data_IF_663863092216
#
_entry.id   IF_663863092216
#
_cell.length_a   1.000
_cell.length_b   1.000
_cell.length_c   1.000
_cell.angle_alpha   90.00
_cell.angle_beta   90.00
_cell.angle_gamma   90.00
#
_symmetry.space_group_name_H-M   'P 1'
#
loop_
_entity.id
_entity.type
_entity.pdbx_description
1 polymer ?
#
# COMPACT_ATOMS: atom_id res chain seq x y z
N UNK A 1 20.93 6.91 6.30
CA UNK A 1 21.08 8.23 5.73
C UNK A 1 20.23 9.30 6.26
N UNK A 2 19.28 9.16 6.28
CA UNK A 2 17.93 10.35 6.79
C UNK A 2 18.86 10.80 8.36
N UNK A 3 18.67 10.12 9.42
CA UNK A 3 19.29 10.68 10.50
C UNK A 3 20.64 11.36 10.38
N UNK A 4 21.78 10.66 9.68
CA UNK A 4 22.41 11.29 9.29
C UNK A 4 22.88 13.09 8.50
N UNK A 5 22.04 12.86 7.56
CA UNK A 5 21.61 14.36 6.73
C UNK A 5 21.01 15.35 7.79
N UNK A 6 20.06 15.16 8.44
CA UNK A 6 19.42 15.88 9.59
C UNK A 6 20.78 16.27 10.53
N UNK A 7 21.61 14.86 11.22
CA UNK A 7 22.17 15.41 12.12
C UNK A 7 23.80 16.52 11.51
N UNK A 8 24.13 16.63 10.76
CA UNK A 8 25.03 17.27 9.53
C UNK A 8 23.78 18.60 9.09
N UNK A 9 22.53 18.72 9.35
CA UNK A 9 21.87 20.17 9.36
C UNK A 9 21.57 20.55 7.29
N UNK A 10 21.67 18.77 6.92
CA UNK A 10 21.61 18.91 5.52
C UNK A 10 20.03 18.82 5.03
N UNK A 11 19.00 18.35 6.53
CA UNK A 11 17.56 18.46 5.87
C UNK A 11 17.40 18.61 7.15
N UNK A 12 15.92 19.38 7.23
CA UNK A 12 15.32 19.86 8.62
C UNK A 12 14.43 19.26 9.30
N UNK A 13 13.72 17.73 9.05
CA UNK A 13 13.37 16.88 9.43
C UNK A 13 13.25 15.61 9.13
N UNK A 14 13.63 14.42 10.20
CA UNK A 14 13.90 12.71 9.59
C UNK A 14 12.84 12.01 9.10
N UNK A 15 12.34 13.05 7.79
CA UNK A 15 10.71 12.64 7.05
C UNK A 15 11.19 12.37 5.21
N UNK A 16 10.48 11.52 5.04
CA UNK A 16 10.36 11.65 3.08
C UNK A 16 8.91 11.54 3.17
N UNK A 17 8.83 11.38 1.73
CA UNK A 17 7.46 11.13 1.43
C UNK A 17 7.52 10.52 -0.05
N UNK A 18 6.87 9.69 -0.14
CA UNK A 18 6.16 8.63 -1.30
C UNK A 18 5.37 9.57 -2.42
N UNK A 19 5.39 9.68 -3.31
CA UNK A 19 4.25 10.26 -4.28
C UNK A 19 4.17 9.11 -5.32
N UNK A 20 3.45 8.04 -5.53
CA UNK A 20 3.59 7.19 -6.67
C UNK A 20 2.58 8.11 -7.35
N UNK A 21 2.80 7.53 -8.71
CA UNK A 21 1.83 7.88 -9.90
C UNK A 21 2.45 7.13 -11.02
N UNK A 22 0.92 5.72 -11.30
CA UNK A 22 1.14 5.41 -12.73
C UNK A 22 1.85 5.82 -13.75
N UNK A 23 1.09 6.76 -13.87
CA UNK A 23 1.16 7.86 -15.37
C UNK A 23 1.38 9.11 -15.26
N UNK A 24 2.02 9.27 -14.26
CA UNK A 24 2.63 10.44 -14.22
C UNK A 24 4.09 10.52 -13.65
N UNK A 25 4.40 11.63 -13.09
CA UNK A 25 5.52 11.77 -12.43
C UNK A 25 5.68 11.80 -10.89
N UNK A 26 6.34 10.31 -10.44
CA UNK A 26 6.28 9.69 -9.25
C UNK A 26 7.70 10.64 -8.95
N UNK A 27 7.47 10.99 -7.47
CA UNK A 27 8.24 12.27 -6.05
C UNK A 27 8.79 11.25 -5.39
N UNK A 28 9.80 11.48 -4.69
CA UNK A 28 10.60 10.97 -3.46
C UNK A 28 10.96 12.44 -2.69
N UNK A 29 10.39 13.36 -1.95
CA UNK A 29 10.72 14.45 -1.14
C UNK A 29 11.24 14.02 0.57
N UNK A 30 12.48 13.97 0.30
CA UNK A 30 13.33 13.70 1.55
C UNK A 30 13.91 15.27 2.57
N UNK A 31 13.30 14.60 3.83
CA UNK A 31 13.93 16.26 4.59
C UNK A 31 12.75 17.07 5.00
N UNK A 32 11.56 17.07 4.22
CA UNK A 32 10.30 17.62 4.31
C UNK A 32 9.26 17.07 3.67
N UNK A 33 7.93 17.88 4.09
CA UNK A 33 6.50 17.21 3.23
C UNK A 33 6.41 17.94 2.32
N UNK A 34 6.57 17.79 1.03
CA UNK A 34 5.88 18.73 -0.01
C UNK A 34 4.38 18.64 -0.01
N UNK A 35 3.98 20.17 0.65
CA UNK A 35 2.17 20.26 0.81
C UNK A 35 1.65 20.42 -0.62
N UNK A 36 2.66 21.01 -1.54
CA UNK A 36 2.28 20.76 -3.26
C UNK A 36 1.24 20.00 -3.58
N UNK A 37 1.93 18.91 -3.71
CA UNK A 37 1.33 17.42 -3.90
C UNK A 37 -0.01 16.91 -3.45
N UNK A 38 -0.54 17.62 -2.11
CA UNK A 38 -1.71 17.07 -0.99
C UNK A 38 -2.83 17.64 -1.92
N UNK A 39 -3.75 17.09 -1.84
CA UNK A 39 -4.82 17.53 -2.49
C UNK A 39 -6.47 17.51 -0.90
N UNK A 40 -5.53 17.39 0.12
CA UNK A 40 -6.31 17.29 1.65
C UNK A 40 -5.09 17.34 2.90
N UNK A 41 -5.95 17.07 4.21
CA UNK A 41 -4.98 17.01 5.28
C UNK A 41 -4.23 15.72 5.53
N UNK A 42 -3.25 15.66 6.06
CA UNK A 42 -2.50 14.32 6.21
C UNK A 42 -3.16 13.94 7.53
N UNK A 43 -3.26 12.39 7.20
CA UNK A 43 -4.31 11.70 8.13
C UNK A 43 -2.69 10.73 8.88
N UNK A 44 -2.49 10.82 10.06
CA UNK A 44 -1.59 10.17 10.91
C UNK A 44 -1.74 8.60 11.43
N UNK A 45 -1.46 7.52 10.91
CA UNK A 45 -1.08 6.58 12.10
C UNK A 45 -0.69 6.52 13.28
N UNK A 46 -0.91 6.08 14.06
CA UNK A 46 -0.47 5.90 14.95
C UNK A 46 1.11 5.06 15.38
N UNK A 47 2.11 5.74 16.48
CA UNK A 47 3.44 5.16 16.72
C UNK A 47 3.20 3.53 16.62
N UNK A 48 4.17 3.12 15.43
CA UNK A 48 4.45 1.71 15.63
C UNK A 48 5.28 1.20 16.74
N UNK A 49 4.99 0.44 17.68
CA UNK A 49 5.45 -0.14 18.35
C UNK A 49 7.15 -1.02 17.86
N UNK A 50 6.75 -1.85 16.46
CA UNK A 50 7.88 -2.38 15.97
C UNK A 50 8.78 -1.35 15.50
N UNK A 51 10.13 -1.27 15.86
CA UNK A 51 11.19 -0.35 15.04
C UNK A 51 11.71 -1.11 14.00
N UNK A 52 11.55 -1.86 13.65
CA UNK A 52 11.91 -2.87 12.12
C UNK A 52 11.58 -2.86 10.89
N UNK A 53 10.19 -2.36 10.91
CA UNK A 53 9.22 -2.21 9.38
C UNK A 53 8.61 -0.92 9.95
N UNK A 54 8.04 -0.48 8.74
CA UNK A 54 7.10 0.71 8.99
C UNK A 54 5.77 -0.19 8.99
N UNK A 55 4.70 -0.37 9.87
CA UNK A 55 3.81 -0.82 9.86
C UNK A 55 2.22 0.27 10.15
N UNK A 56 1.12 -0.44 10.12
CA UNK A 56 0.16 0.43 10.33
C UNK A 56 -1.14 -0.62 10.18
N UNK A 57 -2.31 -0.70 10.43
CA UNK A 57 -3.44 -1.26 10.53
C UNK A 57 -3.88 -0.52 9.56
N UNK A 58 -4.81 -1.25 8.84
CA UNK A 58 -5.71 -1.30 7.55
C UNK A 58 -7.05 -1.75 7.73
N UNK A 59 -8.14 -1.09 6.86
CA UNK A 59 -9.39 -1.92 6.47
C UNK A 59 -9.15 -1.77 5.19
N UNK A 60 -8.89 -3.25 4.74
CA UNK A 60 -9.00 -3.42 3.27
C UNK A 60 -10.86 -4.11 2.82
N UNK A 61 -11.74 -3.19 2.18
CA UNK A 61 -13.00 -3.23 1.95
C UNK A 61 -13.43 -3.61 3.25
N UNK A 62 -13.23 -3.27 4.16
CA UNK A 62 -14.01 -3.66 5.59
C UNK A 62 -12.93 -4.91 6.49
N UNK A 63 -12.34 -5.66 5.67
CA UNK A 63 -11.07 -6.32 6.34
C UNK A 63 -10.40 -5.64 7.52
N UNK A 64 -10.21 -6.18 8.52
CA UNK A 64 -9.57 -5.63 9.69
C UNK A 64 -7.43 -6.36 8.89
N UNK A 65 -6.97 -5.52 8.53
CA UNK A 65 -5.61 -6.13 8.80
C UNK A 65 -4.72 -5.37 10.24
N UNK A 66 -4.21 -5.98 10.74
CA UNK A 66 -3.46 -5.28 11.83
C UNK A 66 -2.28 -5.69 11.69
N UNK A 67 -1.25 -4.21 11.65
CA UNK A 67 0.47 -4.33 11.78
C UNK A 67 0.79 -5.10 10.30
N UNK A 68 -0.02 -4.67 8.91
CA UNK A 68 0.40 -4.88 7.58
C UNK A 68 1.86 -3.31 7.59
N UNK A 69 3.00 -4.21 7.36
CA UNK A 69 3.92 -3.61 6.68
C UNK A 69 3.89 -3.16 5.44
N UNK A 70 4.73 -1.86 5.31
CA UNK A 70 4.23 -0.72 4.45
C UNK A 70 5.37 -1.05 3.05
N UNK A 71 5.66 -1.58 2.31
CA UNK A 71 7.16 -1.81 1.52
C UNK A 71 6.89 -1.73 0.13
N UNK A 72 7.38 -0.33 0.05
CA UNK A 72 7.86 0.39 -1.25
C UNK A 72 8.39 -0.59 -2.42
N UNK A 73 9.31 -1.71 -2.06
CA UNK A 73 10.37 -2.57 -2.52
C UNK A 73 9.84 -3.60 -2.92
N UNK A 74 8.02 -4.12 -2.79
CA UNK A 74 7.06 -4.81 -2.93
C UNK A 74 6.20 -4.52 -4.00
N UNK A 75 5.97 -5.01 -5.24
CA UNK A 75 5.10 -4.61 -6.20
C UNK A 75 3.91 -4.90 -6.49
N UNK A 76 3.72 -6.02 -5.28
CA UNK A 76 2.21 -6.20 -4.75
C UNK A 76 1.93 -6.08 -3.45
N UNK A 77 0.17 -6.18 -3.59
CA UNK A 77 -0.42 -6.31 -1.81
C UNK A 77 -0.20 -8.34 -1.83
N UNK A 78 0.41 -8.50 -0.47
CA UNK A 78 0.78 -10.05 -0.03
C UNK A 78 0.38 -9.87 1.03
N UNK A 79 -0.79 -11.51 1.57
CA UNK A 79 -0.46 -11.99 2.99
C UNK A 79 -0.58 -13.16 3.33
N UNK A 80 -0.45 -13.38 4.46
CA UNK A 80 -0.91 -15.41 4.85
C UNK A 80 -1.88 -15.77 3.84
N UNK A 81 -1.45 -16.96 2.93
CA UNK A 81 -2.31 -17.22 2.24
C UNK A 81 -3.66 -17.27 2.03
N UNK A 82 -4.23 -17.59 3.38
CA UNK A 82 -5.67 -17.69 4.00
C UNK A 82 -6.30 -16.67 4.01
N UNK A 83 -5.70 -15.80 4.68
CA UNK A 83 -6.50 -14.81 4.60
C UNK A 83 -6.41 -13.82 3.43
N UNK A 84 -5.31 -14.05 2.67
CA UNK A 84 -5.98 -13.45 1.21
C UNK A 84 -6.51 -14.00 0.58
N UNK A 85 -6.57 -15.63 0.36
CA UNK A 85 -8.33 -16.18 -0.19
C UNK A 85 -9.58 -15.46 0.69
N UNK A 86 -9.76 -15.34 1.90
CA UNK A 86 -10.54 -14.69 2.88
C UNK A 86 -11.15 -13.77 1.78
N UNK A 87 -10.15 -12.96 1.86
CA UNK A 87 -10.59 -11.06 1.28
C UNK A 87 -11.12 -11.45 0.17
N UNK A 88 -10.22 -12.25 -1.02
CA UNK A 88 -10.49 -12.49 -2.72
C UNK A 88 -11.40 -12.93 -2.60
N UNK A 89 -12.24 -13.72 -1.59
CA UNK A 89 -14.02 -14.42 -2.31
C UNK A 89 -14.69 -13.59 -1.95
N UNK A 90 -14.57 -12.41 -1.19
CA UNK A 90 -15.40 -11.11 -0.76
C UNK A 90 -15.44 -10.19 -1.93
N UNK A 91 -14.54 -10.41 -2.75
CA UNK A 91 -14.74 -9.15 -3.93
C UNK A 91 -15.64 -9.63 -5.52
N UNK A 92 -16.41 -8.68 -5.40
CA UNK A 92 -17.23 -8.82 -6.73
C UNK A 92 -16.41 -8.81 -8.19
N UNK A 93 -16.96 -9.80 -8.51
CA UNK A 93 -16.27 -9.93 -9.46
C UNK A 93 -14.89 -10.62 -9.69
N UNK A 94 -14.02 -10.92 -8.37
CA UNK A 94 -13.07 -11.67 -8.65
C UNK A 94 -13.36 -13.07 -8.83
N UNK A 95 -12.49 -13.89 -9.65
CA UNK A 95 -11.91 -15.27 -9.32
C UNK A 95 -10.91 -15.66 -8.62
N UNK A 96 -11.22 -16.45 -7.66
CA UNK A 96 -10.03 -17.31 -6.69
C UNK A 96 -9.59 -18.14 -7.47
N UNK A 97 -8.08 -18.38 -7.94
CA UNK A 97 -7.28 -19.19 -8.34
C UNK A 97 -5.83 -19.89 -7.36
N UNK A 98 -6.20 -21.11 -7.34
CA UNK A 98 -4.93 -21.44 -6.89
C UNK A 98 -3.77 -21.94 -7.70
N UNK A 99 -2.99 -21.46 -7.33
CA UNK A 99 -1.71 -21.98 -8.60
C UNK A 99 -0.71 -23.00 -8.32
N UNK A 100 -0.26 -23.82 -8.45
CA UNK A 100 0.27 -25.18 -8.48
C UNK A 100 1.16 -25.29 -7.02
N UNK A 101 1.45 -24.03 -6.86
CA UNK A 101 2.41 -23.99 -5.42
C UNK A 101 1.65 -24.13 -4.27
N UNK A 102 -0.16 -24.24 -4.67
CA UNK A 102 -0.59 -23.71 -3.36
C UNK A 102 -1.13 -22.23 -3.38
N UNK A 103 -0.46 -21.88 -3.79
CA UNK A 103 -0.76 -20.03 -3.75
C UNK A 103 -2.23 -19.40 -4.04
N UNK A 104 -3.15 -18.69 -3.55
CA UNK A 104 -3.98 -18.22 -4.13
C UNK A 104 -4.00 -16.59 -4.78
N UNK A 105 -4.41 -16.58 -5.62
CA UNK A 105 -4.56 -15.45 -6.80
C UNK A 105 -5.65 -15.06 -7.14
N UNK A 106 -6.37 -14.04 -7.16
CA UNK A 106 -7.33 -13.18 -7.53
C UNK A 106 -7.42 -13.18 -9.51
N UNK A 107 -7.95 -13.40 -10.09
CA UNK A 107 -8.64 -12.59 -11.60
C UNK A 107 -9.82 -12.23 -11.40
N UNK A 108 -9.90 -10.98 -12.58
CA UNK A 108 -11.03 -10.71 -12.78
C UNK A 108 -10.83 -10.13 -14.09
N UNK A 109 -12.13 -9.90 -14.80
CA UNK A 109 -12.36 -9.02 -15.92
C UNK A 109 -11.86 -7.78 -16.86
N UNK A 110 -10.83 -7.64 -17.34
CA UNK A 110 -10.11 -6.69 -17.39
C UNK A 110 -10.88 -4.95 -18.04
N UNK A 111 -12.03 -5.94 -18.32
CA UNK A 111 -13.25 -4.71 -18.57
C UNK A 111 -14.11 -3.97 -17.06
N UNK A 112 -13.76 -4.65 -15.99
CA UNK A 112 -14.57 -4.87 -14.84
C UNK A 112 -13.70 -4.51 -13.76
N UNK A 113 -13.02 -4.17 -13.52
CA UNK A 113 -11.89 -3.83 -12.49
C UNK A 113 -12.54 -4.20 -11.11
N UNK A 114 -12.07 -4.96 -9.89
CA UNK A 114 -13.28 -4.82 -8.90
C UNK A 114 -12.61 -3.30 -8.23
N UNK A 115 -13.08 -3.28 -6.94
CA UNK A 115 -12.67 -1.82 -6.40
C UNK A 115 -12.19 -2.56 -4.91
N UNK A 116 -10.90 -1.66 -4.66
CA UNK A 116 -9.90 -2.05 -3.56
C UNK A 116 -10.16 -0.51 -3.03
N UNK A 117 -10.26 -0.96 -1.55
CA UNK A 117 -10.42 0.56 -0.71
C UNK A 117 -9.90 0.05 0.36
N UNK A 118 -8.76 1.51 0.75
CA UNK A 118 -8.38 1.14 2.04
C UNK A 118 -8.53 2.05 3.11
N UNK A 119 -8.93 2.09 4.62
CA UNK A 119 -9.36 2.60 5.27
C UNK A 119 -8.39 2.46 6.20
N UNK A 120 -7.01 3.93 5.92
CA UNK A 120 -5.91 3.84 7.20
C UNK A 120 -5.82 5.42 7.97
N UNK A 121 -5.99 5.32 9.29
CA UNK A 121 -5.55 6.74 9.90
C UNK A 121 -7.14 7.48 10.06
N UNK A 122 -8.16 6.46 9.57
CA UNK A 122 -9.46 6.92 9.52
C UNK A 122 -9.73 7.80 8.34
N UNK A 123 -9.18 7.49 7.25
CA UNK A 123 -9.39 7.85 5.65
C UNK A 123 -9.51 6.64 4.83
N UNK A 124 -10.45 7.07 4.07
CA UNK A 124 -10.74 5.92 2.92
C UNK A 124 -9.61 6.33 1.87
N UNK A 125 -9.26 5.27 1.36
CA UNK A 125 -8.33 5.22 0.02
C UNK A 125 -9.09 4.23 -1.52
N UNK A 126 -9.46 4.75 -2.55
CA UNK A 126 -10.09 3.01 -3.47
C UNK A 126 -8.66 3.55 -4.15
N UNK A 127 -8.22 2.42 -4.41
CA UNK A 127 -6.98 2.43 -5.71
C UNK A 127 -7.60 3.02 -6.98
N UNK A 128 -6.60 3.39 -7.62
CA UNK A 128 -6.63 3.58 -9.20
C UNK A 128 -7.11 1.94 -9.73
N UNK A 129 -8.20 1.91 -10.85
CA UNK A 129 -8.17 0.37 -11.42
C UNK A 129 -6.33 -0.13 -12.00
N UNK A 130 -5.90 0.80 -12.42
CA UNK A 130 -4.46 0.67 -13.14
C UNK A 130 -3.53 0.15 -12.02
N UNK A 131 -3.56 0.36 -11.01
CA UNK A 131 -2.99 0.25 -9.76
C UNK A 131 -3.15 -1.22 -9.33
N UNK A 132 -4.32 -1.91 -9.57
CA UNK A 132 -4.67 -3.41 -8.99
C UNK A 132 -4.32 -4.19 -10.46
N UNK A 133 -3.89 -3.82 -11.13
CA UNK A 133 -3.20 -4.62 -12.73
C UNK A 133 -2.04 -5.14 -12.35
N UNK A 134 -1.85 -6.17 -12.37
CA UNK A 134 -0.94 -7.52 -12.52
C UNK A 134 -0.37 -7.49 -13.54
N UNK A 135 -0.94 -7.71 -14.60
CA UNK A 135 -0.96 -8.55 -16.04
C UNK A 135 -2.34 -9.05 -16.12
N UNK A 136 -2.29 -9.65 -17.52
CA UNK A 136 -3.27 -10.01 -18.35
C UNK A 136 -2.98 -11.62 -19.09
N UNK A 137 -4.16 -12.23 -19.02
CA UNK A 137 -4.05 -13.72 -19.58
C UNK A 137 -5.34 -13.51 -20.64
N UNK A 138 -4.87 -13.11 -21.56
CA UNK A 138 -6.47 -12.97 -22.66
C UNK A 138 -7.26 -12.06 -22.41
N UNK A 139 -8.39 -12.05 -22.05
CA UNK A 139 -9.69 -11.35 -21.79
C UNK A 139 -9.67 -11.06 -19.90
N UNK A 140 -8.78 -11.72 -19.38
CA UNK A 140 -8.45 -11.87 -17.88
C UNK A 140 -7.57 -11.19 -17.26
N UNK A 141 -7.45 -10.40 -16.48
CA UNK A 141 -6.47 -9.62 -15.73
C UNK A 141 -5.57 -10.49 -14.58
N UNK A 142 -5.18 -10.14 -13.71
CA UNK A 142 -4.21 -10.87 -12.80
C UNK A 142 -4.57 -9.53 -11.58
N UNK A 143 -5.10 -9.92 -10.42
CA UNK A 143 -5.21 -8.69 -9.27
C UNK A 143 -3.65 -8.31 -8.93
N UNK A 144 -3.02 -7.59 -8.26
CA UNK A 144 -1.91 -7.01 -8.09
C UNK A 144 -2.58 -7.17 -6.27
N UNK A 145 -3.11 -8.60 -6.15
CA UNK A 145 -3.15 -9.49 -4.67
C UNK A 145 -2.99 -10.22 -4.60
N UNK A 146 -2.06 -11.31 -3.95
CA UNK A 146 -1.85 -12.96 -3.93
C UNK A 146 -1.63 -13.08 -2.30
N UNK A 147 -1.47 -14.24 -2.05
CA UNK A 147 -1.03 -14.64 -1.12
C UNK A 147 0.13 -15.52 -1.36
N UNK A 148 0.62 -15.81 0.06
CA UNK A 148 1.67 -16.24 -0.08
C UNK A 148 2.19 -17.18 1.44
N UNK A 149 2.77 -18.32 0.50
CA UNK A 149 3.30 -19.30 1.86
C UNK A 149 3.92 -19.33 2.91
N UNK A 150 3.36 -19.66 4.29
CA UNK A 150 5.06 -19.09 5.34
C UNK A 150 5.16 -17.46 5.56
N UNK A 151 4.23 -16.58 4.80
CA UNK A 151 4.27 -15.58 5.39
C UNK A 151 3.08 -15.57 6.32
N UNK A 152 3.49 -14.32 7.57
CA UNK A 152 2.93 -14.08 8.59
C UNK A 152 2.16 -12.81 8.81
N UNK A 153 2.39 -12.02 7.89
CA UNK A 153 2.52 -10.41 8.05
C UNK A 153 2.30 -10.17 6.47
N UNK A 154 1.25 -9.02 6.92
CA UNK A 154 0.59 -8.82 5.04
C UNK A 154 1.98 -7.68 4.81
N UNK A 155 1.88 -7.58 3.83
CA UNK A 155 2.97 -6.53 2.77
C UNK A 155 1.82 -5.85 2.07
N UNK A 156 2.15 -4.36 2.50
CA UNK A 156 0.93 -3.45 1.65
C UNK A 156 1.81 -2.84 0.21
N UNK A 157 2.36 -3.22 -0.96
CA UNK A 157 3.67 -3.02 -2.00
C UNK A 157 2.97 -1.45 -2.57
N UNK A 158 3.97 -1.35 -3.46
CA UNK A 158 3.12 -0.20 -4.61
C UNK A 158 2.26 0.37 -4.89
N UNK A 159 1.09 -1.14 -5.18
CA UNK A 159 -0.49 -0.74 -5.96
C UNK A 159 -0.75 0.20 -4.03
N UNK A 160 -0.80 -0.32 -2.90
CA UNK A 160 -1.05 0.25 -2.06
C UNK A 160 -0.46 1.84 -1.64
N UNK A 161 0.59 1.59 -2.02
CA UNK A 161 1.32 3.11 -2.09
C UNK A 161 0.82 4.05 -2.69
N UNK A 162 -0.09 3.73 -4.31
CA UNK A 162 -0.33 4.41 -5.44
C UNK A 162 -1.48 5.08 -5.25
N UNK A 163 -2.18 4.85 -3.79
CA UNK A 163 -3.23 5.50 -3.07
C UNK A 163 -3.45 7.39 -2.81
N UNK A 164 -2.40 7.38 -2.89
CA UNK A 164 -1.70 8.59 -2.97
C UNK A 164 -0.23 9.65 -2.53
N UNK A 165 -0.16 10.39 -1.21
CA UNK A 165 1.00 10.40 -0.71
C UNK A 165 1.17 9.54 0.27
N UNK A 166 2.49 8.86 0.53
CA UNK A 166 2.70 8.11 1.71
C UNK A 166 3.74 8.85 2.74
N UNK A 167 3.55 8.94 3.82
CA UNK A 167 5.02 10.22 4.48
C UNK A 167 5.47 8.83 5.58
N UNK A 168 6.88 9.18 5.45
CA UNK A 168 7.32 8.29 6.74
C UNK A 168 7.85 9.01 7.70
N UNK A 169 8.02 9.25 8.91
CA UNK A 169 8.62 10.67 9.47
C UNK A 169 9.10 9.68 10.83
N UNK A 170 10.41 9.84 10.73
CA UNK A 170 11.18 8.77 11.98
C UNK A 170 11.72 10.02 13.32
N UNK A 171 11.13 11.47 13.02
CA UNK A 171 10.94 12.17 14.75
C UNK A 171 10.09 11.35 15.04
N UNK A 172 8.68 11.24 14.82
CA UNK A 172 7.54 11.20 15.79
C UNK A 172 7.42 9.59 15.34
N UNK A 173 8.01 9.03 14.82
CA UNK A 173 8.18 7.13 14.61
C UNK A 173 6.47 6.82 13.95
N UNK A 174 5.88 8.17 12.73
CA UNK A 174 4.57 8.04 12.55
C UNK A 174 4.41 7.82 10.77
N UNK A 175 3.51 7.00 10.11
CA UNK A 175 3.40 7.33 8.76
C UNK A 175 1.73 7.98 9.17
N UNK A 176 1.91 8.84 7.75
CA UNK A 176 1.24 10.10 7.14
C UNK A 176 0.84 9.03 5.47
N UNK A 177 -0.87 9.62 5.54
CA UNK A 177 -1.05 9.29 4.30
C UNK A 177 -2.38 10.53 3.81
N UNK A 178 -2.40 10.69 2.37
CA UNK A 178 -2.86 12.21 2.19
C UNK A 178 -3.38 11.69 0.66
N UNK A 179 -4.15 12.16 0.33
CA UNK A 179 -4.69 12.10 -1.51
C UNK A 179 -3.76 13.05 -1.79
N UNK A 180 -2.90 12.33 -2.89
CA UNK A 180 -2.24 13.37 -4.03
C UNK A 180 -3.27 14.31 -5.02
N UNK A 181 -2.05 15.22 -5.37
CA UNK A 181 -2.78 15.86 -6.82
C UNK A 181 -2.81 15.28 -7.57
#
# INVERSE_FOLDING_TARGET
FIWAAKKQHLIQSSSFQFTLRRNGKATLNVGDIDHSELAGPISWADENADKTFWRTSVLLNGNKIENAIVDSGTNVITGPNDQVKAVLDQLDGVWVEQSPDGTYQGRYSCQNPPKLSFTVAGQTFTLPSDAINFGYAGDKCFLAMGGTLGLNDWILGSPFMELGSVIFNYDTRRMGFAKAR
#
